data_IF_863255034284
#
_entry.id   IF_863255034284
#
_cell.length_a   1.000
_cell.length_b   1.000
_cell.length_c   1.000
_cell.angle_alpha   90.00
_cell.angle_beta   90.00
_cell.angle_gamma   90.00
#
_symmetry.space_group_name_H-M   'P 1'
#
loop_
_entity.id
_entity.type
_entity.pdbx_description
1 polymer ?
#
# COMPACT_ATOMS: atom_id res chain seq x y z
N UNK A 1 17.77 -13.38 16.00
CA UNK A 1 18.25 -12.15 16.30
C UNK A 1 16.83 -11.11 16.37
N UNK A 2 16.19 -10.58 15.67
CA UNK A 2 15.01 -9.79 16.49
C UNK A 2 14.19 -9.97 17.51
N UNK A 3 13.95 -11.58 17.24
CA UNK A 3 12.73 -11.57 18.27
C UNK A 3 13.81 -12.18 20.18
N UNK A 4 14.97 -12.15 19.97
CA UNK A 4 16.13 -12.37 21.02
C UNK A 4 16.55 -10.89 21.11
N UNK A 5 16.05 -9.98 20.99
CA UNK A 5 16.18 -8.46 20.84
C UNK A 5 15.11 -8.11 21.42
N UNK A 6 14.05 -8.63 21.13
CA UNK A 6 12.44 -7.79 21.60
C UNK A 6 12.31 -8.75 23.39
N UNK A 7 12.59 -10.15 23.27
CA UNK A 7 12.71 -10.89 24.98
C UNK A 7 13.64 -10.04 25.57
N UNK A 8 14.81 -9.91 25.20
CA UNK A 8 15.81 -8.98 26.09
C UNK A 8 15.30 -7.54 26.63
N UNK A 9 14.55 -7.41 25.68
CA UNK A 9 14.22 -5.84 26.18
C UNK A 9 13.03 -5.62 26.69
N UNK A 10 11.95 -6.84 26.76
CA UNK A 10 10.55 -7.05 27.57
C UNK A 10 11.09 -7.91 28.76
N UNK A 11 12.38 -8.20 29.04
CA UNK A 11 12.58 -9.45 30.41
C UNK A 11 13.91 -8.18 31.32
N UNK A 12 14.02 -7.04 30.98
CA UNK A 12 14.59 -6.38 31.61
C UNK A 12 13.53 -4.47 32.12
N UNK A 13 13.86 -4.94 33.20
CA UNK A 13 12.84 -3.49 34.08
C UNK A 13 13.13 -1.91 33.72
N UNK A 14 14.88 -1.82 33.62
CA UNK A 14 15.47 -0.83 33.82
C UNK A 14 16.46 -0.65 32.61
N UNK A 15 15.81 -0.37 31.25
CA UNK A 15 16.73 -0.05 30.00
C UNK A 15 16.06 1.36 29.77
N UNK A 16 16.91 2.29 29.65
CA UNK A 16 16.52 3.49 28.99
C UNK A 16 17.18 3.71 27.79
N UNK A 17 16.56 3.69 26.72
CA UNK A 17 17.39 3.88 25.55
C UNK A 17 17.23 5.34 24.99
N UNK A 18 17.98 5.94 24.94
CA UNK A 18 18.28 7.52 24.27
C UNK A 18 19.14 7.67 22.57
N UNK A 19 18.61 8.32 21.91
CA UNK A 19 19.07 8.70 20.98
C UNK A 19 20.17 9.29 20.59
N UNK A 20 21.28 9.34 20.61
CA UNK A 20 22.56 10.29 20.72
C UNK A 20 22.94 10.11 18.99
N UNK A 21 23.82 11.92 18.77
CA UNK A 21 23.81 11.96 17.15
C UNK A 21 25.64 11.90 17.09
N UNK A 22 25.67 10.87 15.74
CA UNK A 22 27.01 10.30 15.53
C UNK A 22 27.83 11.38 15.04
N UNK A 23 29.17 10.78 15.38
CA UNK A 23 30.40 11.84 15.28
C UNK A 23 30.70 13.01 15.42
N UNK A 24 30.38 13.08 16.78
CA UNK A 24 30.02 14.58 17.21
C UNK A 24 31.42 14.50 18.71
N UNK A 25 32.15 13.61 18.82
CA UNK A 25 33.24 13.82 19.58
C UNK A 25 32.81 12.95 21.24
N UNK A 26 31.34 11.90 20.74
CA UNK A 26 31.10 11.15 22.52
C UNK A 26 32.22 9.83 22.32
N UNK A 27 32.89 10.06 23.14
CA UNK A 27 33.85 8.69 23.52
C UNK A 27 33.21 7.09 23.32
N UNK A 28 32.28 7.01 23.98
CA UNK A 28 31.53 5.64 23.86
C UNK A 28 31.23 5.17 22.58
N UNK A 29 30.44 6.28 21.90
CA UNK A 29 29.54 6.29 20.45
C UNK A 29 30.86 6.06 19.15
N UNK A 30 32.01 7.05 19.40
CA UNK A 30 33.34 6.85 18.54
C UNK A 30 33.38 5.50 18.94
N UNK A 31 34.16 4.88 19.94
CA UNK A 31 34.76 3.58 20.71
C UNK A 31 33.74 2.63 19.56
N UNK A 32 32.52 2.37 19.93
CA UNK A 32 31.34 1.48 19.49
C UNK A 32 31.20 1.63 17.73
N UNK A 33 31.27 2.57 17.31
CA UNK A 33 31.54 2.47 15.74
C UNK A 33 32.72 2.19 15.42
N UNK A 34 34.04 2.26 15.86
CA UNK A 34 35.05 2.24 15.58
C UNK A 34 35.36 0.41 15.63
N UNK A 35 34.85 -0.27 16.54
CA UNK A 35 34.85 -1.67 16.93
C UNK A 35 33.88 -2.39 15.68
N UNK A 36 33.06 -1.78 15.08
CA UNK A 36 31.77 -1.91 14.36
C UNK A 36 33.01 -2.33 13.26
N UNK A 37 33.43 -0.92 13.03
CA UNK A 37 34.13 -1.23 11.69
C UNK A 37 35.24 -1.95 11.41
N UNK A 38 35.99 -2.08 12.73
CA UNK A 38 36.45 -3.51 12.80
C UNK A 38 36.42 -4.87 12.74
N UNK A 39 35.32 -5.33 13.36
CA UNK A 39 34.48 -6.40 13.08
C UNK A 39 34.16 -6.49 11.72
N UNK A 40 33.49 -5.42 10.87
CA UNK A 40 33.32 -5.49 9.61
C UNK A 40 34.77 -6.12 8.81
N UNK A 41 35.93 -5.49 9.11
CA UNK A 41 36.98 -5.80 8.15
C UNK A 41 37.50 -7.18 8.51
N UNK A 42 36.91 -7.12 9.60
CA UNK A 42 37.94 -8.79 10.20
C UNK A 42 36.70 -9.35 9.98
N UNK A 43 35.77 -9.56 9.87
CA UNK A 43 34.35 -10.65 9.39
C UNK A 43 34.98 -11.35 8.30
N UNK A 44 34.55 -12.35 8.31
CA UNK A 44 34.13 -13.43 6.95
C UNK A 44 33.35 -12.65 6.00
N UNK A 45 33.40 -12.37 4.73
CA UNK A 45 32.24 -11.57 3.89
C UNK A 45 31.03 -12.17 3.89
N UNK A 46 30.28 -11.93 4.12
CA UNK A 46 28.88 -12.94 4.20
C UNK A 46 28.59 -12.65 2.44
N UNK A 47 28.99 -13.27 1.94
CA UNK A 47 28.99 -14.13 0.09
C UNK A 47 27.76 -14.28 0.35
N UNK A 48 26.70 -13.35 -0.25
CA UNK A 48 25.43 -13.83 -0.67
C UNK A 48 25.16 -14.76 -1.72
N UNK A 49 24.84 -15.91 -1.52
CA UNK A 49 24.73 -17.33 -2.90
C UNK A 49 23.96 -16.55 -4.31
N UNK A 50 23.32 -15.56 -3.92
CA UNK A 50 22.68 -15.28 -5.44
C UNK A 50 22.88 -13.32 -4.91
N UNK A 51 22.81 -12.59 -6.07
CA UNK A 51 23.10 -11.09 -6.07
C UNK A 51 21.64 -10.59 -5.09
N UNK A 52 21.94 -9.49 -4.86
CA UNK A 52 20.83 -8.65 -3.66
C UNK A 52 19.24 -8.59 -4.83
N UNK A 53 19.71 -8.10 -6.05
CA UNK A 53 18.87 -8.36 -6.92
C UNK A 53 17.46 -8.96 -7.22
N UNK A 54 18.36 -10.23 -6.68
CA UNK A 54 17.79 -11.85 -6.98
C UNK A 54 16.75 -11.58 -5.91
N UNK A 55 17.02 -11.29 -4.48
CA UNK A 55 16.36 -11.29 -3.15
C UNK A 55 15.00 -10.23 -3.24
N UNK A 56 15.43 -9.53 -3.80
CA UNK A 56 14.30 -7.77 -3.98
C UNK A 56 13.74 -8.60 -5.16
N UNK A 57 13.63 -9.17 -6.04
CA UNK A 57 12.74 -9.70 -6.97
C UNK A 57 12.00 -10.67 -6.27
N UNK A 58 12.77 -11.50 -5.14
CA UNK A 58 11.77 -13.04 -4.82
C UNK A 58 10.99 -12.33 -3.64
N UNK A 59 11.60 -11.35 -2.82
CA UNK A 59 10.39 -10.56 -2.13
C UNK A 59 9.39 -9.98 -2.27
N UNK A 60 9.52 -9.07 -3.70
CA UNK A 60 8.55 -8.50 -4.21
C UNK A 60 7.49 -9.23 -5.03
N UNK A 61 7.99 -10.36 -5.47
CA UNK A 61 6.82 -11.66 -5.79
C UNK A 61 5.80 -11.89 -5.08
N UNK A 62 6.57 -12.98 -3.72
CA UNK A 62 5.90 -12.85 -2.69
C UNK A 62 5.16 -12.18 -1.99
N UNK A 63 5.55 -10.78 -1.70
CA UNK A 63 4.66 -9.89 -1.34
C UNK A 63 3.62 -9.52 -2.29
N UNK A 64 3.90 -9.13 -3.47
CA UNK A 64 2.65 -9.41 -4.47
C UNK A 64 1.56 -10.48 -4.46
N UNK A 65 2.71 -12.00 -4.28
CA UNK A 65 1.28 -13.03 -4.58
C UNK A 65 0.48 -13.03 -3.19
N UNK A 66 1.23 -12.97 -1.79
CA UNK A 66 -0.17 -12.50 -1.19
C UNK A 66 -1.06 -11.59 -1.21
N UNK A 67 -0.24 -10.05 -1.47
CA UNK A 67 -1.57 -9.30 -1.19
C UNK A 67 -2.25 -9.54 -2.74
N UNK A 68 -2.16 -10.24 -3.98
CA UNK A 68 -2.95 -10.63 -4.95
C UNK A 68 -3.93 -11.66 -4.24
N UNK A 69 -3.40 -12.25 -3.64
CA UNK A 69 -4.21 -13.90 -2.86
C UNK A 69 -5.71 -12.72 -2.01
N UNK A 70 -4.99 -11.48 -0.83
CA UNK A 70 -6.34 -11.09 -0.16
C UNK A 70 -6.97 -9.86 -1.22
N UNK A 71 -6.47 -9.47 -2.59
CA UNK A 71 -7.23 -9.07 -3.34
C UNK A 71 -8.41 -9.58 -4.17
N UNK A 72 -7.89 -10.83 -3.87
CA UNK A 72 -8.88 -11.95 -4.95
C UNK A 72 -10.37 -12.38 -3.56
N UNK A 73 -9.64 -12.49 -2.64
CA UNK A 73 -10.18 -12.96 -1.49
C UNK A 73 -11.22 -12.28 -0.72
N UNK A 74 -10.76 -10.67 -0.60
CA UNK A 74 -11.66 -9.81 0.07
C UNK A 74 -12.87 -10.05 0.09
N UNK A 75 -13.86 -9.60 1.15
CA UNK A 75 -15.03 -9.71 1.03
C UNK A 75 -15.43 -7.71 0.88
N UNK A 76 -14.61 -6.72 1.13
CA UNK A 76 -14.31 -5.58 0.90
C UNK A 76 -13.61 -5.33 -0.08
N UNK A 77 -14.53 -3.86 -1.12
CA UNK A 77 -13.98 -3.45 -2.25
C UNK A 77 -14.23 -4.02 -3.29
N UNK A 78 -15.59 -5.06 -3.54
CA UNK A 78 -15.45 -5.65 -4.77
C UNK A 78 -15.87 -4.77 -6.30
N UNK A 79 -16.10 -3.56 -5.93
CA UNK A 79 -16.51 -2.37 -6.73
C UNK A 79 -15.43 -2.32 -7.48
N UNK A 80 -14.12 -2.09 -6.68
CA UNK A 80 -12.30 -1.83 -6.65
C UNK A 80 -12.35 -2.79 -8.08
N UNK A 81 -12.21 -3.97 -7.28
CA UNK A 81 -12.03 -5.15 -7.56
C UNK A 81 -12.50 -5.00 -9.24
N UNK A 82 -13.78 -5.13 -9.55
CA UNK A 82 -13.84 -4.82 -11.18
C UNK A 82 -13.23 -3.85 -11.73
N UNK A 83 -13.34 -3.09 -11.44
CA UNK A 83 -12.18 -1.79 -12.22
C UNK A 83 -10.63 -2.54 -11.96
N UNK A 84 -9.65 -3.04 -11.51
CA UNK A 84 -8.61 -3.20 -10.91
C UNK A 84 -8.41 -4.67 -10.23
N UNK A 85 -8.69 -5.70 -11.41
CA UNK A 85 -9.13 -6.70 -11.03
C UNK A 85 -7.27 -7.35 -10.52
N UNK A 86 -6.02 -6.97 -11.06
CA UNK A 86 -5.09 -7.42 -10.77
C UNK A 86 -4.05 -6.22 -10.23
N UNK A 87 -3.28 -6.90 -8.77
CA UNK A 87 -1.93 -6.34 -8.54
C UNK A 87 -1.68 -5.60 -8.89
N UNK A 88 -0.73 -4.57 -8.94
CA UNK A 88 0.24 -4.33 -9.57
C UNK A 88 1.43 -3.23 -8.73
N UNK A 89 2.76 -3.34 -9.01
CA UNK A 89 3.66 -2.14 -8.42
C UNK A 89 3.68 -0.99 -9.20
N UNK A 90 2.90 -1.00 -10.45
CA UNK A 90 2.69 0.28 -11.34
C UNK A 90 1.50 0.80 -10.93
N UNK A 91 1.14 2.22 -10.87
CA UNK A 91 0.20 3.30 -10.16
C UNK A 91 -0.48 2.72 -11.68
N UNK A 92 -1.91 2.64 -11.58
CA UNK A 92 -2.81 2.68 -12.45
C UNK A 92 -3.16 3.63 -13.52
N UNK A 93 -2.66 5.04 -13.31
CA UNK A 93 -2.39 6.12 -14.20
C UNK A 93 -3.74 6.89 -13.90
N UNK A 94 -4.34 6.80 -12.56
CA UNK A 94 -5.33 7.30 -12.11
C UNK A 94 -4.50 8.62 -11.65
N UNK A 95 -5.48 9.75 -11.72
CA UNK A 95 -5.26 11.36 -10.66
C UNK A 95 -5.92 10.98 -9.55
N UNK A 96 -5.18 11.68 -8.55
CA UNK A 96 -6.41 11.70 -7.50
C UNK A 96 -7.51 11.54 -7.06
N UNK A 97 -8.65 12.47 -8.13
CA UNK A 97 -9.79 12.45 -8.12
C UNK A 97 -10.33 11.17 -8.29
N UNK A 98 -10.11 10.24 -9.51
CA UNK A 98 -10.44 9.04 -9.70
C UNK A 98 -10.36 8.12 -8.90
N UNK A 99 -9.07 7.77 -8.16
CA UNK A 99 -8.68 7.19 -6.78
C UNK A 99 -9.60 7.23 -5.62
N UNK A 100 -9.53 8.77 -5.23
CA UNK A 100 -10.61 8.80 -4.66
C UNK A 100 -12.08 8.69 -4.73
N UNK A 101 -13.05 8.82 -6.06
CA UNK A 101 -14.02 8.28 -6.24
C UNK A 101 -13.89 6.93 -6.19
N UNK A 102 -12.86 5.86 -6.69
CA UNK A 102 -13.54 4.50 -7.26
C UNK A 102 -13.01 3.87 -5.67
N UNK A 103 -12.29 4.54 -4.87
CA UNK A 103 -12.05 4.21 -3.02
C UNK A 103 -12.98 4.21 -2.01
N UNK A 104 -13.72 5.30 -2.64
CA UNK A 104 -15.07 5.88 -1.64
C UNK A 104 -14.25 6.89 -0.65
N UNK A 105 -13.15 7.54 -1.23
CA UNK A 105 -12.63 8.18 -0.21
C UNK A 105 -12.44 9.53 -0.62
N UNK A 106 -12.99 10.43 0.43
CA UNK A 106 -12.95 11.70 0.79
C UNK A 106 -14.45 12.45 0.20
N UNK A 107 -14.74 14.12 0.29
CA UNK A 107 -15.94 14.34 0.27
C UNK A 107 -16.77 14.27 -1.40
N UNK A 108 -17.78 13.13 -1.27
CA UNK A 108 -18.30 12.12 -2.14
C UNK A 108 -18.99 13.64 -3.32
N UNK A 109 -19.17 14.89 -3.11
CA UNK A 109 -19.82 16.05 -3.59
C UNK A 109 -19.08 16.32 -4.31
N UNK A 110 -17.85 16.86 -4.21
CA UNK A 110 -16.95 17.65 -5.02
C UNK A 110 -16.25 16.47 -5.92
N UNK A 111 -15.83 15.33 -5.98
CA UNK A 111 -15.41 14.12 -6.79
C UNK A 111 -16.77 13.99 -8.04
N UNK A 112 -18.34 14.30 -7.79
CA UNK A 112 -19.29 13.77 -8.63
C UNK A 112 -19.38 15.25 -9.22
N UNK A 113 -18.96 16.41 -9.16
CA UNK A 113 -18.88 18.01 -9.95
C UNK A 113 -18.10 17.63 -10.94
N UNK A 114 -16.80 17.17 -10.47
CA UNK A 114 -15.83 17.40 -11.10
C UNK A 114 -16.01 16.21 -12.47
N UNK A 115 -15.91 14.99 -12.11
CA UNK A 115 -16.30 13.37 -12.57
C UNK A 115 -17.34 13.65 -14.05
N UNK A 116 -18.67 14.45 -13.56
CA UNK A 116 -19.98 14.75 -14.47
C UNK A 116 -19.46 15.77 -15.46
N UNK A 117 -18.13 16.68 -15.54
CA UNK A 117 -18.06 17.69 -15.75
C UNK A 117 -16.79 17.33 -17.19
N UNK A 118 -15.62 16.34 -16.80
CA UNK A 118 -15.06 15.34 -17.54
C UNK A 118 -15.60 14.54 -18.09
N UNK A 119 -16.30 14.12 -17.72
CA UNK A 119 -17.18 13.08 -18.57
C UNK A 119 -18.00 13.98 -19.58
N UNK A 120 -18.48 15.15 -19.56
CA UNK A 120 -19.31 15.96 -20.56
C UNK A 120 -17.74 16.22 -21.75
N UNK A 121 -16.81 16.57 -21.50
CA UNK A 121 -15.61 16.58 -22.33
C UNK A 121 -15.02 15.34 -23.16
N UNK A 122 -15.26 14.12 -22.26
CA UNK A 122 -14.84 13.26 -23.37
C UNK A 122 -16.01 11.91 -23.25
N UNK A 123 -16.13 12.02 -24.67
CA UNK A 123 -17.38 11.29 -25.44
C UNK A 123 -16.84 9.36 -24.84
N UNK A 124 -17.93 9.15 -24.25
CA UNK A 124 -18.10 7.55 -24.19
C UNK A 124 -16.96 7.02 -23.20
N UNK A 125 -17.26 6.83 -22.17
CA UNK A 125 -16.88 5.47 -21.53
C UNK A 125 -18.18 4.38 -21.27
N UNK A 126 -18.85 4.07 -22.49
CA UNK A 126 -20.03 2.82 -22.00
C UNK A 126 -18.92 1.56 -21.30
N UNK A 127 -19.67 1.94 -19.74
CA UNK A 127 -20.03 0.77 -18.91
C UNK A 127 -20.92 0.15 -19.48
N UNK A 128 -21.29 -0.93 -19.70
CA UNK A 128 -22.51 -1.91 -19.86
C UNK A 128 -22.47 -2.59 -18.95
N UNK A 129 -23.21 -2.55 -17.59
CA UNK A 129 -24.09 -3.16 -16.50
C UNK A 129 -24.49 -4.37 -16.91
N UNK A 130 -23.87 -5.88 -16.56
CA UNK A 130 -24.96 -6.86 -16.57
C UNK A 130 -26.18 -6.93 -15.78
N UNK A 131 -27.14 -7.05 -15.90
CA UNK A 131 -28.52 -7.00 -15.34
C UNK A 131 -28.74 -7.92 -14.17
N UNK A 132 -27.56 -8.92 -14.09
CA UNK A 132 -28.15 -9.88 -13.23
C UNK A 132 -27.32 -10.50 -11.85
N UNK A 133 -26.60 -9.48 -11.58
CA UNK A 133 -26.23 -9.68 -10.17
C UNK A 133 -26.96 -9.16 -9.15
N UNK A 134 -27.15 -9.32 -8.18
CA UNK A 134 -27.88 -8.75 -6.76
C UNK A 134 -27.54 -7.72 -6.18
N UNK A 135 -28.45 -6.94 -5.73
CA UNK A 135 -28.70 -5.39 -5.97
C UNK A 135 -27.45 -4.97 -4.91
N UNK A 136 -26.87 -3.93 -5.51
CA UNK A 136 -25.53 -3.22 -5.08
C UNK A 136 -25.55 -2.18 -3.69
N UNK A 137 -24.90 -2.28 -3.14
CA UNK A 137 -24.32 -1.85 -1.95
C UNK A 137 -25.67 -0.22 -1.59
N UNK A 138 -25.97 -0.09 -0.27
CA UNK A 138 -26.82 1.28 -0.09
C UNK A 138 -26.30 2.31 -1.06
N UNK A 139 -25.28 3.02 -1.48
CA UNK A 139 -24.83 3.77 -2.26
C UNK A 139 -25.07 4.22 -3.84
N UNK A 140 -25.20 2.81 -4.43
CA UNK A 140 -25.06 2.18 -5.84
C UNK A 140 -26.65 2.32 -5.79
N UNK A 141 -27.36 1.96 -4.80
CA UNK A 141 -28.97 2.08 -4.86
C UNK A 141 -29.47 3.78 -5.13
N UNK A 142 -29.26 4.41 -4.09
CA UNK A 142 -29.28 5.95 -4.83
C UNK A 142 -29.00 6.57 -5.94
N UNK A 143 -27.75 5.78 -6.55
CA UNK A 143 -27.49 6.01 -7.86
C UNK A 143 -28.65 5.72 -9.10
N UNK A 144 -29.03 4.72 -8.90
CA UNK A 144 -30.48 4.00 -9.90
C UNK A 144 -31.16 5.07 -9.48
N UNK A 145 -31.76 5.31 -8.20
CA UNK A 145 -33.30 6.46 -7.72
C UNK A 145 -32.58 7.82 -8.54
N UNK A 146 -31.62 8.60 -8.61
CA UNK A 146 -31.51 9.88 -9.09
C UNK A 146 -31.29 9.21 -11.05
N UNK A 147 -31.04 8.36 -11.40
CA UNK A 147 -30.95 7.99 -12.62
C UNK A 147 -32.55 7.97 -13.31
N UNK A 148 -33.11 7.33 -12.90
CA UNK A 148 -34.84 7.63 -12.80
C UNK A 148 -35.80 8.61 -12.39
N UNK A 149 -35.27 9.46 -11.75
CA UNK A 149 -36.19 10.49 -11.41
C UNK A 149 -35.80 11.70 -12.28
N UNK A 150 -34.66 11.40 -13.31
CA UNK A 150 -34.23 12.61 -13.86
C UNK A 150 -34.42 12.69 -15.50
N UNK A 151 -35.59 11.01 -15.62
CA UNK A 151 -36.05 10.61 -16.93
C UNK A 151 -37.34 11.22 -16.67
N UNK A 152 -38.42 11.98 -16.11
CA UNK A 152 -39.69 12.68 -16.76
C UNK A 152 -39.19 14.32 -16.74
#
# INVERSE_FOLDING_TARGET
MVREIQILLLSRKHIHLRWLKAHVGYLGNECADQLAKEDITKGDPFLLPKPLSYLKSEIRSAALGIWKDNWDNGETGISTHDIVPRVSNKPFGWNREEIMFVTGHGPILLIFEHMTTALAEKKEIQCTMPQNVRLPSPGISKLLQCHLNYRG
#
